data_IF_837900974952
#
_entry.id   IF_837900974952
#
_cell.length_a   1.000
_cell.length_b   1.000
_cell.length_c   1.000
_cell.angle_alpha   90.00
_cell.angle_beta   90.00
_cell.angle_gamma   90.00
#
_symmetry.space_group_name_H-M   'P 1'
#
loop_
_entity.id
_entity.type
_entity.pdbx_description
1 polymer ?
#
# COMPACT_ATOMS: atom_id res chain seq x y z
N UNK A 1 -4.41 1.86 4.70
CA UNK A 1 -3.88 2.69 5.80
C UNK A 1 -2.64 3.35 5.08
N UNK A 2 -1.48 2.14 4.97
CA UNK A 2 0.09 2.18 4.79
C UNK A 2 -0.12 3.50 3.24
N UNK A 3 -0.68 2.86 2.31
CA UNK A 3 -0.55 2.93 0.79
C UNK A 3 -1.08 4.65 0.65
N UNK A 4 -2.01 5.22 1.49
CA UNK A 4 -2.75 6.40 1.19
C UNK A 4 -1.45 6.95 2.41
N UNK A 5 -1.04 6.97 2.86
CA UNK A 5 -0.04 7.55 3.90
C UNK A 5 0.87 8.19 3.37
N UNK A 6 1.68 6.38 2.61
CA UNK A 6 2.65 7.04 1.77
C UNK A 6 2.73 7.84 0.35
N UNK A 7 1.27 7.84 -0.16
CA UNK A 7 0.90 8.88 -0.78
C UNK A 7 0.61 10.06 -0.79
N UNK A 8 0.31 10.52 0.57
CA UNK A 8 0.32 11.72 0.97
C UNK A 8 1.34 12.27 1.37
N UNK A 9 2.52 11.79 2.10
CA UNK A 9 4.63 11.93 1.79
C UNK A 9 4.55 12.20 0.34
N UNK A 10 4.72 11.61 -0.58
CA UNK A 10 4.91 12.32 -1.79
C UNK A 10 4.18 12.77 -2.80
N UNK A 11 2.71 13.77 -2.03
CA UNK A 11 2.23 14.47 -2.36
C UNK A 11 2.71 15.78 -1.77
N UNK A 12 3.45 15.54 -0.46
CA UNK A 12 4.13 16.92 -0.20
C UNK A 12 5.29 17.04 -0.47
N UNK A 13 6.25 16.04 -1.15
CA UNK A 13 7.70 16.20 -1.64
C UNK A 13 7.99 17.37 -2.44
N UNK A 14 8.88 18.27 -1.88
CA UNK A 14 9.29 19.94 -1.93
C UNK A 14 9.23 20.37 -3.89
N UNK A 15 10.11 19.10 -4.70
CA UNK A 15 10.48 19.51 -5.97
C UNK A 15 9.65 18.08 -6.85
N UNK A 16 8.82 17.87 -6.43
CA UNK A 16 7.87 16.82 -7.44
C UNK A 16 7.26 17.56 -8.24
N UNK A 17 6.82 17.10 -9.64
CA UNK A 17 6.28 18.17 -10.65
C UNK A 17 4.50 17.39 -10.32
N UNK A 18 3.79 18.34 -10.65
CA UNK A 18 2.24 18.03 -10.18
C UNK A 18 1.56 16.93 -11.05
N UNK A 19 1.97 17.10 -12.21
CA UNK A 19 1.86 16.02 -13.08
C UNK A 19 1.92 14.61 -12.94
N UNK A 20 3.27 14.55 -12.08
CA UNK A 20 3.87 13.16 -11.65
C UNK A 20 2.45 13.11 -10.23
N UNK A 21 2.68 13.59 -9.64
CA UNK A 21 1.47 13.71 -8.40
C UNK A 21 0.59 13.69 -8.80
N UNK A 22 -0.30 14.11 -9.58
CA UNK A 22 -1.09 14.11 -10.38
C UNK A 22 -1.55 12.57 -11.02
N UNK A 23 -0.88 11.90 -11.04
CA UNK A 23 -0.41 10.44 -11.90
C UNK A 23 -0.55 9.86 -10.98
N UNK A 24 0.21 9.63 -10.12
CA UNK A 24 0.09 8.65 -8.83
C UNK A 24 -1.37 8.97 -7.90
N UNK A 25 -1.71 9.65 -7.60
CA UNK A 25 -2.92 9.97 -6.93
C UNK A 25 -4.21 9.32 -8.32
N UNK A 26 -4.12 9.03 -9.32
CA UNK A 26 -4.50 8.54 -9.97
C UNK A 26 -4.78 6.57 -9.78
N UNK A 27 -3.43 6.15 -10.45
CA UNK A 27 -3.11 5.26 -10.44
C UNK A 27 -3.66 4.28 -8.44
N UNK A 28 -3.16 5.60 -7.75
CA UNK A 28 -3.73 4.87 -6.28
C UNK A 28 -4.98 4.89 -6.16
N UNK A 29 -6.09 5.66 -6.39
CA UNK A 29 -7.20 5.58 -6.41
C UNK A 29 -7.84 3.98 -7.13
N UNK A 30 -7.42 3.87 -8.65
CA UNK A 30 -7.89 2.78 -8.75
C UNK A 30 -7.59 1.47 -8.00
N UNK A 31 -6.50 1.29 -7.63
CA UNK A 31 -5.79 0.31 -6.76
C UNK A 31 -6.65 -0.18 -4.99
N UNK A 32 -6.69 1.52 -4.59
CA UNK A 32 -7.70 1.33 -3.45
C UNK A 32 -9.01 1.28 -3.90
N UNK A 33 -9.97 0.76 -4.53
CA UNK A 33 -10.96 0.63 -5.12
C UNK A 33 -11.30 -0.84 -5.09
N UNK A 34 -10.14 -1.60 -5.85
CA UNK A 34 -9.86 -3.02 -6.03
C UNK A 34 -9.26 -3.54 -4.59
N UNK A 35 -8.38 -3.21 -3.76
CA UNK A 35 -8.05 -2.96 -2.12
C UNK A 35 -8.96 -2.97 -1.35
N UNK A 36 -9.65 -2.21 -1.13
CA UNK A 36 -11.00 -2.10 -0.17
C UNK A 36 -11.65 -2.86 -0.40
N UNK A 37 -12.46 -3.70 -1.71
CA UNK A 37 -13.28 -4.84 -1.75
C UNK A 37 -12.86 -6.39 -1.22
N UNK A 38 -11.13 -6.46 -1.57
CA UNK A 38 -10.37 -7.51 -1.25
C UNK A 38 -10.29 -7.33 0.31
N UNK A 39 -10.24 -6.24 0.89
CA UNK A 39 -10.03 -6.65 2.56
C UNK A 39 -11.18 -6.22 3.13
N UNK A 40 -12.59 -5.93 2.80
CA UNK A 40 -13.85 -6.11 2.97
C UNK A 40 -14.16 -7.29 3.25
N UNK A 41 -13.87 -8.16 2.28
CA UNK A 41 -14.38 -9.62 1.50
C UNK A 41 -13.58 -10.55 3.02
N UNK A 42 -11.94 -10.86 3.23
CA UNK A 42 -11.15 -11.03 3.74
C UNK A 42 -11.43 -10.81 5.51
N UNK A 43 -11.64 -9.75 6.03
CA UNK A 43 -11.82 -9.30 7.10
C UNK A 43 -13.95 -9.61 7.64
N UNK A 44 -13.45 -10.95 8.05
CA UNK A 44 -14.45 -11.75 9.14
C UNK A 44 -14.94 -11.41 9.83
N UNK A 45 -13.96 -10.77 10.95
CA UNK A 45 -14.29 -10.29 12.39
C UNK A 45 -14.70 -8.85 12.84
N UNK A 46 -14.26 -8.08 11.45
CA UNK A 46 -14.86 -6.56 11.32
C UNK A 46 -13.53 -5.91 12.22
N UNK A 47 -12.38 -6.44 12.86
CA UNK A 47 -11.05 -5.70 13.66
C UNK A 47 -10.56 -4.77 12.87
N UNK A 48 -10.66 -4.90 11.46
CA UNK A 48 -9.72 -3.86 10.68
C UNK A 48 -10.60 -2.73 9.99
N UNK A 49 -11.86 -2.65 10.70
CA UNK A 49 -12.67 -1.66 9.88
C UNK A 49 -12.81 -0.40 10.58
N UNK A 50 -12.22 -0.18 11.50
CA UNK A 50 -11.70 1.44 12.25
C UNK A 50 -10.66 2.17 11.19
N UNK A 51 -9.68 1.35 11.09
CA UNK A 51 -8.25 1.40 10.12
C UNK A 51 -8.80 1.67 8.69
N UNK A 52 -9.81 0.70 8.25
CA UNK A 52 -10.55 0.74 6.58
C UNK A 52 -11.11 2.41 6.91
N UNK A 53 -11.84 2.81 7.65
CA UNK A 53 -12.88 3.61 7.93
C UNK A 53 -11.01 5.32 7.88
N UNK A 54 -10.65 5.01 8.44
CA UNK A 54 -9.26 5.94 9.02
C UNK A 54 -8.61 6.66 7.49
N UNK A 55 -8.51 5.51 6.54
CA UNK A 55 -8.02 5.56 5.15
C UNK A 55 -8.92 6.02 4.15
N UNK A 56 -10.56 5.91 4.50
CA UNK A 56 -11.13 6.38 3.41
C UNK A 56 -11.25 7.81 4.27
N UNK A 57 -11.21 8.29 4.88
CA UNK A 57 -11.33 9.66 5.68
C UNK A 57 -9.99 10.07 4.82
N UNK A 58 -9.15 9.76 5.39
CA UNK A 58 -7.90 11.06 5.00
C UNK A 58 -7.76 10.43 3.36
N UNK A 59 -8.20 9.54 2.48
CA UNK A 59 -7.93 9.10 0.85
C UNK A 59 -8.91 10.43 0.74
N UNK A 60 -10.02 10.82 0.83
CA UNK A 60 -10.73 11.86 0.73
C UNK A 60 -9.76 13.26 0.39
N UNK A 61 -9.18 13.43 2.19
CA UNK A 61 -8.63 14.69 2.34
C UNK A 61 -7.39 14.72 1.68
N UNK A 62 -6.39 13.57 0.95
CA UNK A 62 -5.27 13.60 0.13
C UNK A 62 -5.62 13.91 -1.43
N UNK A 63 -6.79 13.34 -1.93
CA UNK A 63 -7.42 13.13 -3.27
C UNK A 63 -7.86 14.53 -3.58
N UNK A 64 -9.10 14.68 -3.10
CA UNK A 64 -9.75 16.10 -2.92
C UNK A 64 -8.83 17.34 -2.53
N UNK A 65 -8.51 17.47 -1.53
CA UNK A 65 -8.48 18.54 -1.30
C UNK A 65 -6.92 18.84 -1.06
N UNK A 66 -5.77 18.12 -1.54
CA UNK A 66 -4.36 17.71 -0.95
C UNK A 66 -4.13 17.81 0.67
N UNK A 67 -4.89 17.21 0.93
CA UNK A 67 -4.45 17.77 3.04
C UNK A 67 -4.32 16.73 3.11
N UNK A 68 -3.67 16.55 4.74
CA UNK A 68 -3.55 15.60 5.96
C UNK A 68 -3.77 16.41 7.23
N UNK A 69 -4.69 16.08 7.77
CA UNK A 69 -4.99 16.44 9.08
C UNK A 69 -5.47 17.93 9.30
N UNK A 70 -6.16 18.17 8.10
CA UNK A 70 -6.88 19.28 7.61
C UNK A 70 -5.88 20.74 7.66
N UNK A 71 -4.35 20.23 7.43
CA UNK A 71 -3.56 20.92 6.80
C UNK A 71 -3.32 20.40 5.43
N UNK A 72 -2.75 21.66 4.42
CA UNK A 72 -2.20 21.56 3.23
C UNK A 72 -1.07 21.11 3.09
N UNK A 73 -1.09 20.10 2.32
CA UNK A 73 0.23 19.15 2.18
C UNK A 73 1.24 19.90 1.41
N UNK A 74 0.72 21.21 0.96
CA UNK A 74 1.66 21.78 -0.14
C UNK A 74 2.21 23.21 0.61
N UNK A 75 1.94 23.29 1.91
CA UNK A 75 1.83 24.17 3.08
C UNK A 75 3.25 24.24 3.07
N UNK A 76 3.59 25.71 3.56
CA UNK A 76 5.06 25.68 4.14
C UNK A 76 5.49 25.37 5.34
N UNK A 77 4.54 24.92 6.47
CA UNK A 77 3.99 23.94 7.26
C UNK A 77 4.84 22.47 7.51
N UNK A 78 4.40 21.99 6.36
CA UNK A 78 4.44 20.76 5.74
C UNK A 78 5.95 20.78 5.09
N UNK A 79 5.68 21.50 4.25
CA UNK A 79 6.51 21.49 3.15
C UNK A 79 7.67 22.37 3.45
N UNK A 80 8.88 21.08 3.88
CA UNK A 80 10.07 21.92 4.01
C UNK A 80 11.54 22.54 2.96
N UNK A 81 12.29 23.35 2.87
CA UNK A 81 13.27 23.11 1.88
C UNK A 81 13.93 21.95 1.87
N UNK A 82 14.00 20.73 1.86
CA UNK A 82 14.25 19.91 1.54
C UNK A 82 12.94 18.65 1.68
N UNK A 83 12.98 17.50 1.23
CA UNK A 83 12.41 15.99 1.56
C UNK A 83 12.45 15.68 2.68
N UNK A 84 13.88 15.57 3.24
CA UNK A 84 14.06 15.05 4.91
C UNK A 84 13.41 16.11 5.60
N UNK A 85 13.27 17.58 5.71
CA UNK A 85 12.96 18.12 6.32
C UNK A 85 11.01 18.24 6.25
N UNK A 86 10.72 18.01 5.20
CA UNK A 86 9.10 17.51 4.65
C UNK A 86 8.79 16.20 5.46
N UNK A 87 9.73 15.26 5.62
CA UNK A 87 9.47 14.26 6.31
C UNK A 87 9.40 14.22 7.88
N UNK A 88 10.27 15.01 8.45
CA UNK A 88 10.59 15.64 10.03
C UNK A 88 9.41 16.36 9.89
N UNK A 89 9.05 17.51 9.49
CA UNK A 89 7.46 18.23 9.69
C UNK A 89 6.68 16.95 9.75
N UNK A 90 6.45 16.26 8.53
CA UNK A 90 4.91 15.14 9.11
C UNK A 90 5.09 14.25 10.18
N UNK A 91 6.64 14.10 10.26
CA UNK A 91 6.35 12.90 11.86
C UNK A 91 6.36 13.70 12.99
N UNK A 92 6.76 14.38 12.82
CA UNK A 92 6.57 15.58 14.55
C UNK A 92 5.41 16.15 14.53
N UNK A 93 4.75 16.36 13.59
CA UNK A 93 2.70 17.12 13.77
C UNK A 93 2.44 15.91 14.05
N UNK A 94 2.53 14.76 13.29
CA UNK A 94 2.07 13.31 13.46
C UNK A 94 2.57 12.41 14.68
N UNK A 95 3.77 12.70 15.63
CA UNK A 95 3.88 12.33 16.74
C UNK A 95 3.23 13.32 17.79
N UNK A 96 3.33 14.55 17.78
CA UNK A 96 2.20 15.44 18.66
C UNK A 96 0.90 15.23 18.52
N UNK A 97 0.35 14.87 17.57
CA UNK A 97 -1.04 14.27 17.67
C UNK A 97 -1.41 13.28 18.22
N UNK A 98 -0.41 11.91 17.96
CA UNK A 98 -0.84 10.97 19.21
C UNK A 98 -0.19 10.88 20.48
N UNK A 99 0.77 11.59 20.84
CA UNK A 99 1.64 12.04 22.06
C UNK A 99 0.12 12.72 22.85
N UNK A 100 -0.48 13.66 22.79
CA UNK A 100 -1.54 14.50 23.03
C UNK A 100 -2.92 13.65 23.17
N UNK A 101 -3.00 12.76 22.22
CA UNK A 101 -4.02 11.99 22.72
C UNK A 101 -4.22 10.98 23.74
N UNK A 102 -2.68 10.39 23.59
CA UNK A 102 -2.18 9.10 24.40
C UNK A 102 -1.83 10.16 25.76
N UNK A 103 -1.71 11.24 26.27
CA UNK A 103 -1.46 11.81 27.62
C UNK A 103 -3.55 12.24 28.23
N UNK A 104 -3.90 12.59 27.07
CA UNK A 104 -5.61 12.73 27.43
C UNK A 104 -6.27 11.55 28.00
N UNK A 105 -5.82 10.18 27.49
CA UNK A 105 -6.77 9.01 27.21
C UNK A 105 -6.43 8.65 28.65
N UNK A 106 -7.70 7.95 29.56
CA UNK A 106 -7.55 7.23 30.54
C UNK A 106 -8.55 6.11 30.26
N UNK A 107 -9.33 5.88 29.16
CA UNK A 107 -9.94 4.62 28.81
C UNK A 107 -9.34 3.02 28.67
N UNK A 108 -9.02 2.61 29.22
CA UNK A 108 -8.44 1.30 29.10
C UNK A 108 -8.77 0.51 27.59
N UNK A 109 -9.70 1.04 27.13
CA UNK A 109 -10.24 0.27 25.32
C UNK A 109 -9.10 1.03 24.69
N UNK A 110 -8.67 1.81 24.76
CA UNK A 110 -8.05 2.78 23.78
C UNK A 110 -6.63 2.61 24.02
N UNK A 111 -6.20 1.64 24.85
CA UNK A 111 -4.90 0.80 24.78
C UNK A 111 -4.90 0.12 23.90
N UNK A 112 -5.53 -0.36 22.94
CA UNK A 112 -5.71 -1.10 21.77
C UNK A 112 -5.61 0.00 20.37
N UNK A 113 -4.59 -0.03 19.71
CA UNK A 113 -4.63 0.94 19.02
C UNK A 113 -5.87 1.04 17.48
N UNK A 114 -6.43 -0.40 17.82
CA UNK A 114 -7.65 -0.53 16.96
C UNK A 114 -9.27 0.26 16.94
N UNK A 115 -8.77 1.10 18.43
CA UNK A 115 -10.49 1.28 19.03
C UNK A 115 -9.91 3.37 18.76
N UNK A 116 -8.36 3.39 18.38
CA UNK A 116 -8.27 4.74 18.15
C UNK A 116 -9.60 5.48 17.57
N UNK A 117 -9.54 6.63 17.49
CA UNK A 117 -10.27 7.35 16.56
C UNK A 117 -9.28 7.48 15.39
N UNK A 118 -10.45 7.69 13.84
CA UNK A 118 -9.77 7.92 12.78
C UNK A 118 -8.24 8.66 12.36
N UNK A 119 -8.48 10.12 13.39
CA UNK A 119 -7.44 10.94 12.94
C UNK A 119 -6.08 10.44 13.59
N UNK A 120 -6.49 9.96 15.06
CA UNK A 120 -4.85 9.19 16.10
C UNK A 120 -4.54 8.25 15.12
N UNK A 121 -5.06 7.08 14.01
CA UNK A 121 -4.87 6.10 13.21
C UNK A 121 -4.01 6.44 12.30
N UNK A 122 -4.25 7.76 11.59
CA UNK A 122 -3.69 8.13 10.72
C UNK A 122 -2.38 8.91 11.00
N UNK A 123 -2.55 9.77 12.22
CA UNK A 123 -1.27 10.25 12.59
C UNK A 123 -0.06 8.87 12.99
N UNK A 124 -0.72 8.08 13.72
CA UNK A 124 0.52 7.02 14.13
C UNK A 124 0.69 6.55 12.75
N UNK A 125 0.20 6.13 11.58
CA UNK A 125 0.58 5.69 10.38
C UNK A 125 1.22 6.44 9.96
N UNK A 126 1.11 7.92 9.46
CA UNK A 126 2.20 9.49 9.45
C UNK A 126 3.46 9.11 9.66
N UNK A 127 3.79 9.34 11.22
CA UNK A 127 4.59 9.20 12.26
C UNK A 127 5.48 8.08 11.80
N UNK A 128 4.69 6.80 12.39
CA UNK A 128 5.79 5.51 11.92
C UNK A 128 6.44 5.31 10.31
N UNK A 129 5.50 5.63 9.36
CA UNK A 129 6.31 5.67 8.00
C UNK A 129 7.16 6.91 7.51
N UNK A 130 6.85 7.92 8.08
CA UNK A 130 7.98 9.25 7.86
C UNK A 130 9.06 8.78 8.68
N UNK A 131 9.36 8.12 10.02
CA UNK A 131 10.19 7.90 10.73
C UNK A 131 10.57 6.55 9.84
N UNK A 132 10.22 5.15 9.15
CA UNK A 132 10.92 4.68 8.58
C UNK A 132 11.81 4.88 7.54
N UNK A 133 11.07 6.16 6.99
CA UNK A 133 11.90 6.26 5.78
C UNK A 133 12.90 7.35 6.20
N UNK A 134 12.94 8.00 7.39
CA UNK A 134 14.29 8.93 7.43
C UNK A 134 15.21 8.15 7.86
N UNK A 135 14.86 6.92 8.92
CA UNK A 135 15.81 5.93 9.20
C UNK A 135 16.40 5.50 8.00
N UNK A 136 15.67 4.92 6.93
CA UNK A 136 16.44 4.21 5.44
C UNK A 136 16.96 5.07 4.60
N UNK A 137 17.25 6.59 4.90
CA UNK A 137 17.74 7.40 4.18
C UNK A 137 19.23 7.35 4.85
N UNK A 138 19.53 6.98 6.06
CA UNK A 138 20.92 7.30 6.61
C UNK A 138 21.01 8.78 6.33
N UNK A 139 22.66 9.11 6.81
CA UNK A 139 22.93 10.29 6.47
C UNK A 139 23.19 10.72 5.25
N UNK A 140 22.69 10.29 4.27
CA UNK A 140 23.46 10.77 2.51
C UNK A 140 22.35 11.38 2.95
N UNK A 141 23.05 12.65 1.91
CA UNK A 141 21.83 13.56 1.66
C UNK A 141 22.07 14.07 0.26
N UNK A 142 22.16 13.12 -0.40
CA UNK A 142 22.52 12.96 -2.37
C UNK A 142 20.97 12.20 -2.70
N UNK A 143 20.39 11.93 -2.13
CA UNK A 143 19.39 11.37 -2.30
C UNK A 143 18.41 12.11 -2.71
N UNK A 144 17.91 12.79 -4.04
CA UNK A 144 16.92 13.63 -5.27
C UNK A 144 15.37 13.30 -4.68
N UNK A 145 14.92 14.55 -4.54
CA UNK A 145 13.27 14.28 -4.14
C UNK A 145 12.58 13.36 -5.31
N UNK A 146 13.25 13.03 -6.58
CA UNK A 146 12.49 12.26 -7.65
C UNK A 146 12.76 10.93 -7.41
N UNK A 147 14.03 10.26 -6.79
CA UNK A 147 14.32 9.44 -6.43
C UNK A 147 14.06 8.51 -5.01
N UNK A 148 13.42 9.55 -4.19
CA UNK A 148 12.20 9.08 -3.16
C UNK A 148 10.81 9.31 -3.60
N UNK A 149 10.18 10.21 -4.54
CA UNK A 149 9.16 9.67 -4.83
C UNK A 149 8.99 8.50 -5.64
N UNK A 150 9.88 7.69 -6.66
CA UNK A 150 9.91 6.46 -7.46
C UNK A 150 9.60 5.29 -6.06
N UNK A 151 10.91 5.71 -5.27
CA UNK A 151 11.10 4.51 -4.21
C UNK A 151 9.43 4.51 -3.37
N UNK A 152 9.22 5.56 -3.35
CA UNK A 152 7.62 5.50 -2.41
C UNK A 152 6.57 5.00 -3.25
N UNK A 153 6.78 5.11 -4.57
CA UNK A 153 5.89 4.90 -5.33
C UNK A 153 6.10 3.18 -6.24
N UNK A 154 6.98 2.77 -6.09
CA UNK A 154 7.39 1.17 -5.96
C UNK A 154 6.95 0.84 -4.77
N UNK A 155 7.17 1.34 -3.47
CA UNK A 155 6.50 0.23 -2.22
C UNK A 155 4.88 0.70 -2.44
N UNK A 156 4.25 1.40 -2.41
CA UNK A 156 3.22 1.64 -2.65
C UNK A 156 2.41 0.76 -3.98
N UNK A 157 3.35 0.59 -4.85
CA UNK A 157 2.71 -0.51 -5.75
C UNK A 157 3.19 -1.84 -5.71
N UNK A 158 4.36 -2.59 -4.37
CA UNK A 158 4.25 -3.57 -4.38
C UNK A 158 3.38 -3.92 -2.69
N UNK A 159 2.44 -2.72 -2.25
CA UNK A 159 1.36 -3.01 -1.52
C UNK A 159 0.29 -3.45 -2.35
N UNK A 160 0.11 -2.25 -3.18
CA UNK A 160 -1.50 -3.08 -4.23
C UNK A 160 -1.28 -4.37 -4.45
N UNK A 161 0.34 -4.61 -5.21
CA UNK A 161 0.48 -5.90 -5.49
C UNK A 161 -0.12 -7.52 -4.52
N UNK A 162 1.03 -6.74 -3.48
CA UNK A 162 0.65 -7.82 -2.41
C UNK A 162 -0.69 -7.70 -1.90
N UNK A 163 -2.09 -6.95 -2.01
CA UNK A 163 -3.25 -7.19 -1.50
C UNK A 163 -3.60 -7.72 -2.87
N UNK A 164 -3.91 -7.74 -4.38
CA UNK A 164 -4.23 -7.84 -5.05
C UNK A 164 -3.96 -10.05 -5.37
N UNK A 165 -2.90 -10.38 -4.68
CA UNK A 165 -2.34 -11.61 -5.05
C UNK A 165 -3.86 -12.73 -4.18
N UNK A 166 -4.63 -11.94 -3.01
CA UNK A 166 -5.33 -12.34 -2.35
C UNK A 166 -7.08 -12.42 -3.40
N UNK A 167 -7.12 -11.95 -4.75
CA UNK A 167 -7.72 -11.91 -5.42
C UNK A 167 -8.84 -13.13 -5.63
N UNK A 168 -7.86 -14.41 -5.95
CA UNK A 168 -7.93 -15.84 -6.00
C UNK A 168 -8.92 -15.99 -4.61
N UNK A 169 -8.64 -15.62 -3.72
CA UNK A 169 -9.03 -15.99 -2.41
C UNK A 169 -10.50 -15.54 -2.13
N UNK A 170 -10.48 -14.54 -2.64
CA UNK A 170 -11.45 -13.32 -2.43
C UNK A 170 -12.60 -13.96 -3.38
N UNK A 171 -12.49 -14.60 -4.57
CA UNK A 171 -13.26 -15.04 -5.57
C UNK A 171 -14.15 -16.26 -4.97
N UNK A 172 -13.00 -17.00 -4.57
CA UNK A 172 -13.72 -18.66 -4.21
C UNK A 172 -14.44 -18.41 -3.21
N UNK A 173 -14.17 -17.69 -1.73
CA UNK A 173 -15.00 -17.35 -0.72
C UNK A 173 -16.53 -16.67 -0.89
N UNK A 174 -16.24 -16.17 -2.39
CA UNK A 174 -17.41 -15.25 -2.84
C UNK A 174 -18.08 -16.26 -2.77
N UNK A 175 -17.86 -17.41 -3.80
CA UNK A 175 -18.63 -18.13 -4.54
C UNK A 175 -19.16 -19.27 -3.74
N UNK A 176 -18.86 -19.35 -2.20
CA UNK A 176 -19.50 -20.03 -1.45
C UNK A 176 -20.49 -19.99 -0.86
N UNK A 177 -20.51 -18.46 -0.92
CA UNK A 177 -21.92 -17.97 -0.02
C UNK A 177 -23.73 -18.37 -0.65
N UNK A 178 -24.13 -18.94 0.88
CA UNK A 178 -25.30 -19.46 0.86
C UNK A 178 -26.62 -18.27 0.81
N UNK A 179 -26.79 -17.80 0.89
CA UNK A 179 -27.54 -16.57 1.29
C UNK A 179 -27.91 -15.54 -0.45
N UNK A 180 -28.56 -15.90 -0.91
CA UNK A 180 -29.18 -15.57 -2.31
C UNK A 180 -28.70 -14.34 -2.99
N UNK A 181 -29.14 -13.39 -1.32
CA UNK A 181 -29.13 -11.59 -2.01
C UNK A 181 -27.34 -11.37 -1.74
N UNK A 182 -26.85 -11.78 -0.50
CA UNK A 182 -25.79 -11.46 -0.40
C UNK A 182 -24.80 -12.18 -1.59
N UNK A 183 -24.96 -13.59 -1.98
CA UNK A 183 -24.64 -14.22 -3.50
C UNK A 183 -24.49 -13.10 -4.70
N UNK A 184 -25.77 -12.21 -4.84
CA UNK A 184 -25.95 -11.95 -5.70
C UNK A 184 -25.35 -10.54 -6.42
N UNK A 185 -25.16 -10.18 -4.65
CA UNK A 185 -24.71 -8.64 -4.20
C UNK A 185 -22.79 -8.98 -4.25
N UNK A 186 -22.78 -9.79 -3.51
CA UNK A 186 -21.19 -10.72 -4.25
C UNK A 186 -20.57 -10.81 -5.81
N UNK A 187 -21.60 -11.71 -6.37
CA UNK A 187 -21.17 -12.12 -8.05
C UNK A 187 -21.64 -10.45 -8.37
N UNK A 188 -22.16 -9.65 -8.08
CA UNK A 188 -21.88 -8.47 -8.80
C UNK A 188 -20.11 -8.20 -8.26
N UNK A 189 -19.99 -7.62 -6.95
CA UNK A 189 -19.21 -7.17 -6.42
C UNK A 189 -17.60 -7.95 -7.32
N UNK A 190 -17.88 -9.45 -7.52
CA UNK A 190 -16.52 -10.34 -8.10
C UNK A 190 -16.34 -10.08 -9.69
N UNK A 191 -17.65 -9.92 -10.11
CA UNK A 191 -17.79 -9.22 -11.78
C UNK A 191 -17.23 -7.92 -11.84
N UNK A 192 -17.80 -7.11 -11.45
CA UNK A 192 -16.69 -5.74 -11.41
C UNK A 192 -15.33 -5.89 -11.03
N UNK A 193 -14.93 -6.60 -9.93
CA UNK A 193 -13.54 -6.71 -9.49
C UNK A 193 -12.82 -7.61 -10.82
N UNK A 194 -13.60 -8.77 -11.41
CA UNK A 194 -13.25 -9.90 -12.69
C UNK A 194 -12.97 -8.63 -13.55
N UNK A 195 -13.76 -7.69 -14.26
CA UNK A 195 -13.64 -6.78 -14.72
C UNK A 195 -12.53 -5.51 -14.74
N UNK A 196 -11.97 -4.97 -13.82
CA UNK A 196 -11.32 -4.07 -13.09
C UNK A 196 -9.92 -4.42 -13.55
N UNK A 197 -9.82 -6.04 -12.56
CA UNK A 197 -8.42 -6.56 -12.04
C UNK A 197 -8.11 -6.90 -13.57
N UNK A 198 -8.96 -7.54 -14.95
CA UNK A 198 -8.54 -8.47 -16.06
C UNK A 198 -7.34 -8.37 -16.18
N UNK A 199 -6.77 -6.78 -16.68
CA UNK A 199 -5.19 -6.83 -17.59
C UNK A 199 -4.27 -6.85 -16.45
N UNK A 200 -4.55 -7.00 -15.44
CA UNK A 200 -3.79 -7.16 -14.00
C UNK A 200 -3.69 -8.60 -13.78
N UNK A 201 -4.61 -9.21 -13.77
CA UNK A 201 -4.55 -10.72 -13.90
C UNK A 201 -3.92 -11.60 -15.27
N UNK A 202 -4.01 -10.82 -16.07
CA UNK A 202 -3.52 -11.54 -17.82
C UNK A 202 -1.85 -11.29 -17.65
N UNK A 203 -1.14 -9.89 -17.11
CA UNK A 203 0.01 -9.63 -16.84
C UNK A 203 0.72 -10.50 -15.50
N UNK A 204 -0.53 -10.99 -14.44
CA UNK A 204 0.49 -12.10 -13.55
C UNK A 204 0.44 -13.36 -14.17
N UNK A 205 -0.45 -13.68 -14.82
CA UNK A 205 -0.52 -14.88 -15.47
C UNK A 205 0.59 -15.18 -16.79
N UNK A 206 1.38 -14.38 -16.78
CA UNK A 206 2.67 -14.11 -17.97
C UNK A 206 3.80 -14.21 -17.21
N UNK A 207 3.70 -14.04 -15.62
CA UNK A 207 5.08 -14.24 -15.26
C UNK A 207 4.39 -15.41 -14.00
N UNK A 208 6.17 -16.11 -14.47
CA UNK A 208 6.40 -16.94 -13.16
C UNK A 208 6.58 -16.22 -11.55
N UNK A 209 5.16 -16.13 -10.77
CA UNK A 209 5.58 -16.09 -9.74
C UNK A 209 5.69 -16.98 -8.37
N UNK A 210 7.13 -16.87 -7.60
CA UNK A 210 7.06 -17.51 -6.66
C UNK A 210 6.19 -18.11 -6.09
N UNK A 211 6.75 -19.42 -6.07
CA UNK A 211 5.45 -20.62 -5.38
C UNK A 211 5.34 -20.42 -4.05
N UNK A 212 4.88 -19.69 -3.17
CA UNK A 212 4.15 -19.16 -2.29
C UNK A 212 2.84 -20.25 -1.60
N UNK A 213 2.71 -20.39 -0.50
CA UNK A 213 1.98 -21.11 0.30
C UNK A 213 1.02 -20.09 0.48
N UNK A 214 -0.51 -20.09 0.12
CA UNK A 214 -1.97 -19.39 0.07
C UNK A 214 -1.67 -18.64 1.41
N UNK A 215 -1.61 -19.17 2.57
CA UNK A 215 -2.25 -18.91 3.95
C UNK A 215 -1.10 -17.49 4.24
N UNK A 216 0.32 -18.12 3.81
CA UNK A 216 1.28 -17.07 3.74
C UNK A 216 1.27 -15.88 2.79
N UNK A 217 0.91 -16.26 1.45
CA UNK A 217 1.09 -14.87 0.83
C UNK A 217 -0.43 -14.01 1.09
N UNK A 218 -1.06 -14.32 1.82
CA UNK A 218 -1.97 -13.29 2.98
C UNK A 218 -1.64 -12.33 3.47
N UNK A 219 -0.49 -12.61 3.53
CA UNK A 219 -0.20 -11.38 5.01
C UNK A 219 1.37 -10.93 4.31
N UNK A 220 1.38 -9.40 4.38
CA UNK A 220 2.36 -8.88 3.40
C UNK A 220 3.81 -8.81 3.97
N UNK A 221 3.66 -8.91 4.96
CA UNK A 221 5.23 -9.23 5.60
C UNK A 221 5.71 -10.84 5.66
N UNK A 222 5.32 -11.41 5.14
CA UNK A 222 5.44 -12.91 4.97
C UNK A 222 5.85 -13.04 3.34
N UNK A 223 4.77 -12.27 2.12
CA UNK A 223 5.83 -11.89 1.23
C UNK A 223 6.39 -11.09 0.99
N UNK A 224 7.09 -10.68 1.84
CA UNK A 224 8.20 -9.41 1.62
C UNK A 224 9.37 -10.54 1.92
N UNK A 225 9.26 -11.41 3.16
CA UNK A 225 10.20 -12.29 3.25
C UNK A 225 10.70 -13.48 2.26
N UNK A 226 9.13 -14.10 1.83
CA UNK A 226 10.01 -14.67 0.69
C UNK A 226 10.44 -14.31 -0.75
N UNK A 227 10.14 -12.91 -1.20
CA UNK A 227 10.31 -12.43 -2.00
C UNK A 227 12.42 -12.27 -1.89
N UNK A 228 13.01 -11.70 -0.91
CA UNK A 228 13.93 -11.61 -0.35
C UNK A 228 14.91 -12.74 -0.50
N UNK A 229 14.36 -14.31 -0.26
CA UNK A 229 14.68 -15.47 -0.62
C UNK A 229 15.07 -15.91 -2.11
N UNK A 230 14.35 -15.95 -2.70
CA UNK A 230 14.41 -15.77 -4.30
C UNK A 230 16.23 -14.81 -4.95
N UNK A 231 15.89 -14.00 -4.18
CA UNK A 231 16.92 -12.97 -4.09
C UNK A 231 18.16 -13.35 -4.24
N UNK A 232 18.78 -14.25 -3.10
CA UNK A 232 19.26 -15.15 -2.86
C UNK A 232 20.01 -16.32 -3.06
N UNK A 233 18.87 -17.19 -3.94
CA UNK A 233 19.32 -18.21 -5.01
C UNK A 233 18.40 -18.07 -6.38
N UNK A 234 19.10 -17.63 -7.31
CA UNK A 234 19.14 -17.00 -8.65
C UNK A 234 18.80 -18.90 -9.32
N UNK A 235 17.61 -19.24 -10.02
CA UNK A 235 17.74 -20.62 -10.69
C UNK A 235 18.92 -20.54 -11.52
N UNK A 236 19.33 -21.72 -11.80
CA UNK A 236 20.47 -21.76 -12.55
C UNK A 236 19.84 -21.73 -14.17
N UNK A 237 21.15 -20.65 -14.97
CA UNK A 237 21.35 -20.43 -16.41
C UNK A 237 21.02 -21.50 -17.51
N UNK A 238 19.74 -21.36 -17.92
CA UNK A 238 19.04 -22.72 -18.98
C UNK A 238 20.19 -23.24 -19.71
N UNK A 239 20.55 -24.22 -20.12
CA UNK A 239 21.95 -24.56 -20.67
C UNK A 239 21.13 -24.85 -22.09
N UNK A 240 21.76 -23.86 -23.19
CA UNK A 240 21.24 -24.00 -24.52
C UNK A 240 21.57 -25.43 -25.21
N UNK A 241 21.13 -26.21 -25.60
CA UNK A 241 21.14 -27.06 -26.45
C UNK A 241 21.67 -26.81 -27.70
N UNK A 242 22.92 -26.94 -27.75
CA UNK A 242 23.72 -26.91 -29.19
C UNK A 242 23.02 -27.90 -30.01
N UNK A 243 22.19 -27.18 -31.36
CA UNK A 243 22.20 -28.42 -32.49
C UNK A 243 23.12 -28.38 -33.56
N UNK A 244 23.76 -29.41 -33.50
CA UNK A 244 25.02 -29.25 -34.23
C UNK A 244 24.60 -30.91 -35.62
N UNK A 245 24.34 -30.18 -36.75
CA UNK A 245 23.88 -30.76 -37.96
C UNK A 245 24.87 -30.80 -38.70
N UNK A 246 26.05 -32.24 -38.72
CA UNK A 246 26.67 -32.80 -39.67
C UNK A 246 26.34 -33.93 -40.64
N UNK A 247 25.98 -33.71 -41.63
CA UNK A 247 25.77 -34.75 -42.78
C UNK A 247 26.76 -35.35 -43.07
N UNK A 248 27.07 -37.11 -43.12
CA UNK A 248 28.44 -37.35 -44.13
C UNK A 248 27.58 -38.31 -45.25
N UNK A 249 27.43 -38.18 -46.28
CA UNK A 249 27.72 -39.48 -47.40
C UNK A 249 27.48 -40.71 -47.45
#
# INVERSE_FOLDING_TARGET
>A
MPVVTLTAISVALTKIADDKANQLLVGVSEGLHIVKLIEETLDRSGELESIRKAADVVWIAVEVYRKWDDMDLKSARIRGTTHRETLQNLSSIAEKAVTEFMAQTTDILMQNPLNWPARVIAANSMYRIAQTILVGMGDDEHQDDDELFESISITISDILAGCLTNLVQVITLKRHTNDIKEREKSLRRVTILLGESKQILEILQERELPSLDVEKASYIDEWRASMALDIENPPAPVSASSSDNATVV
#
